data_IF_494860469181
#
_entry.id   IF_494860469181
#
_cell.length_a   1.000
_cell.length_b   1.000
_cell.length_c   1.000
_cell.angle_alpha   90.00
_cell.angle_beta   90.00
_cell.angle_gamma   90.00
#
_symmetry.space_group_name_H-M   'P 1'
#
loop_
_entity.id
_entity.type
_entity.pdbx_description
1 polymer ?
#
# COMPACT_ATOMS: atom_id res chain seq x y z
N UNK A 1 -15.44 -17.68 -44.67
CA UNK A 1 -14.65 -18.15 -43.60
C UNK A 1 -14.63 -17.03 -42.29
N UNK A 2 -15.53 -17.45 -40.86
CA UNK A 2 -16.23 -16.86 -40.18
C UNK A 2 -15.08 -16.87 -39.02
N UNK A 3 -14.76 -14.75 -39.01
CA UNK A 3 -13.74 -14.81 -38.13
C UNK A 3 -14.71 -14.43 -36.62
N UNK A 4 -15.51 -15.42 -35.92
CA UNK A 4 -15.78 -15.46 -34.31
C UNK A 4 -14.94 -14.69 -33.56
N UNK A 5 -14.35 -13.69 -33.88
CA UNK A 5 -13.72 -13.56 -32.42
C UNK A 5 -14.10 -13.56 -31.02
N UNK A 6 -13.73 -14.42 -30.74
CA UNK A 6 -14.06 -14.90 -29.39
C UNK A 6 -14.64 -14.02 -28.85
N UNK A 7 -16.28 -13.71 -28.15
CA UNK A 7 -16.38 -12.85 -27.71
C UNK A 7 -16.37 -12.84 -26.11
N UNK A 8 -16.15 -14.14 -25.33
CA UNK A 8 -16.40 -14.35 -24.19
C UNK A 8 -14.69 -13.95 -23.80
N UNK A 9 -13.66 -13.97 -24.50
CA UNK A 9 -11.88 -13.55 -24.25
C UNK A 9 -12.11 -12.09 -23.55
N UNK A 10 -13.28 -11.13 -24.89
CA UNK A 10 -13.12 -10.02 -23.98
C UNK A 10 -13.89 -9.40 -22.66
N UNK A 11 -14.76 -9.99 -22.29
CA UNK A 11 -15.67 -10.14 -20.97
C UNK A 11 -14.77 -10.41 -19.90
N UNK A 12 -13.96 -11.41 -20.02
CA UNK A 12 -13.07 -12.08 -19.38
C UNK A 12 -11.59 -11.29 -18.80
N UNK A 13 -11.38 -10.34 -19.84
CA UNK A 13 -9.83 -9.38 -19.68
C UNK A 13 -10.51 -8.06 -18.99
N UNK A 14 -11.46 -7.42 -19.07
CA UNK A 14 -11.68 -6.29 -18.86
C UNK A 14 -12.22 -6.74 -17.15
N UNK A 15 -13.14 -7.81 -17.04
CA UNK A 15 -13.67 -8.28 -15.58
C UNK A 15 -12.08 -7.77 -14.38
N UNK A 16 -10.88 -8.74 -15.00
CA UNK A 16 -9.70 -8.92 -14.41
C UNK A 16 -8.69 -7.47 -14.87
N UNK A 17 -9.01 -6.77 -15.16
CA UNK A 17 -8.25 -5.32 -15.61
C UNK A 17 -9.26 -4.76 -14.38
N UNK A 18 -10.66 -4.69 -13.98
CA UNK A 18 -10.75 -4.20 -12.96
C UNK A 18 -10.47 -4.70 -11.34
N UNK A 19 -10.52 -5.78 -11.55
CA UNK A 19 -9.87 -6.30 -10.30
C UNK A 19 -7.96 -6.34 -10.06
N UNK A 20 -7.87 -6.28 -11.10
CA UNK A 20 -5.76 -5.71 -10.91
C UNK A 20 -5.61 -4.56 -10.77
N UNK A 21 -6.79 -3.25 -10.79
CA UNK A 21 -6.63 -2.18 -10.92
C UNK A 21 -7.05 -1.77 -9.50
N UNK A 22 -8.26 -2.28 -8.95
CA UNK A 22 -8.36 -2.59 -7.22
C UNK A 22 -7.54 -2.81 -6.79
N UNK A 23 -6.71 -3.44 -7.23
CA UNK A 23 -5.39 -4.45 -6.15
C UNK A 23 -4.48 -3.43 -6.21
N UNK A 24 -4.15 -2.74 -7.20
CA UNK A 24 -2.81 -1.74 -7.22
C UNK A 24 -3.42 -0.33 -6.60
N UNK A 25 -5.04 -0.20 -6.74
CA UNK A 25 -5.29 0.90 -5.68
C UNK A 25 -5.36 0.69 -4.09
N UNK A 26 -5.68 -0.74 -3.87
CA UNK A 26 -5.52 -1.04 -2.35
C UNK A 26 -4.30 -0.88 -1.88
N UNK A 27 -3.42 -1.56 -2.76
CA UNK A 27 -1.98 -0.82 -2.10
C UNK A 27 -1.15 0.18 -2.39
N UNK A 28 -1.42 1.41 -3.07
CA UNK A 28 -1.28 2.72 -2.99
C UNK A 28 -1.85 3.10 -1.86
N UNK A 29 -3.21 3.14 -1.70
CA UNK A 29 -3.95 3.45 -0.22
C UNK A 29 -3.20 3.10 0.89
N UNK A 30 -2.69 1.80 0.95
CA UNK A 30 -1.77 1.29 2.38
C UNK A 30 -0.72 2.08 2.65
N UNK A 31 0.34 2.39 1.46
CA UNK A 31 1.58 2.45 1.17
C UNK A 31 1.22 4.11 1.72
N UNK A 32 0.44 5.20 1.19
CA UNK A 32 0.12 6.68 1.54
C UNK A 32 -0.52 6.41 2.93
N UNK A 33 -1.06 5.13 3.21
CA UNK A 33 -1.48 5.43 5.21
C UNK A 33 -0.29 5.64 5.64
N UNK A 34 0.57 4.70 5.14
CA UNK A 34 1.72 3.86 5.83
C UNK A 34 2.54 5.16 5.84
N UNK A 35 2.83 5.50 4.76
CA UNK A 35 3.98 6.79 4.64
C UNK A 35 3.77 8.14 5.59
N UNK A 36 2.14 8.33 5.73
CA UNK A 36 1.67 9.27 6.77
C UNK A 36 2.23 9.23 8.06
N UNK A 37 1.55 7.97 8.48
CA UNK A 37 2.14 7.56 9.59
C UNK A 37 3.62 7.49 10.05
N UNK A 38 4.36 7.10 9.15
CA UNK A 38 5.70 6.79 9.23
C UNK A 38 6.15 8.03 9.49
N UNK A 39 5.97 9.42 8.50
CA UNK A 39 6.14 10.94 8.71
C UNK A 39 5.90 11.07 10.62
N UNK A 40 4.74 11.08 10.85
CA UNK A 40 4.19 11.29 11.91
C UNK A 40 4.69 10.47 12.97
N UNK A 41 5.10 9.42 13.15
CA UNK A 41 6.25 8.56 13.74
C UNK A 41 7.49 9.38 13.86
N UNK A 42 8.46 9.91 13.09
CA UNK A 42 9.48 10.25 12.67
C UNK A 42 9.50 11.58 13.61
N UNK A 43 8.70 12.66 13.20
CA UNK A 43 8.31 13.76 13.41
C UNK A 43 7.73 14.06 14.74
N UNK A 44 7.50 13.24 15.49
CA UNK A 44 6.81 12.65 17.11
C UNK A 44 7.78 13.14 18.15
N UNK A 45 7.77 14.11 18.88
CA UNK A 45 8.54 14.33 20.36
C UNK A 45 8.42 12.74 21.05
N UNK A 46 9.75 12.80 21.57
CA UNK A 46 9.88 11.59 22.53
C UNK A 46 9.16 11.56 23.54
N UNK A 47 8.63 11.89 24.40
CA UNK A 47 7.72 12.18 25.39
C UNK A 47 6.46 11.10 24.82
N UNK A 48 5.98 11.34 23.34
CA UNK A 48 4.48 10.78 22.73
C UNK A 48 4.79 9.03 22.19
N UNK A 49 6.29 9.07 21.95
CA UNK A 49 6.62 8.13 21.85
C UNK A 49 6.65 7.23 23.15
N UNK A 50 7.35 7.50 24.36
CA UNK A 50 7.28 7.05 25.37
C UNK A 50 5.66 6.27 25.52
N UNK A 51 5.14 7.08 25.83
CA UNK A 51 3.53 6.85 26.37
C UNK A 51 3.01 5.53 25.28
N UNK A 52 3.54 5.85 23.74
CA UNK A 52 2.79 4.37 23.19
C UNK A 52 4.01 3.61 23.33
N UNK A 53 5.00 3.24 24.57
CA UNK A 53 5.96 2.40 24.52
C UNK A 53 6.80 2.07 23.70
N UNK A 54 6.99 3.15 22.81
CA UNK A 54 8.64 2.92 21.44
C UNK A 54 9.39 3.88 21.94
N UNK A 55 10.55 3.12 21.19
CA UNK A 55 12.16 3.88 21.03
C UNK A 55 12.07 5.18 20.09
N UNK A 56 13.13 5.77 20.13
CA UNK A 56 13.04 7.02 18.71
C UNK A 56 14.04 5.95 18.20
N UNK A 57 14.67 5.08 18.35
CA UNK A 57 15.26 3.96 17.69
C UNK A 57 14.63 3.26 16.67
N UNK A 58 13.43 2.97 17.32
CA UNK A 58 11.80 1.86 16.86
C UNK A 58 11.52 2.70 15.94
N UNK A 59 10.99 4.00 16.07
CA UNK A 59 10.51 4.94 15.11
C UNK A 59 11.19 5.40 13.86
N UNK A 60 12.64 5.46 14.21
CA UNK A 60 13.14 5.76 13.08
C UNK A 60 13.91 4.21 12.14
N UNK A 61 13.66 3.58 12.80
CA UNK A 61 13.55 1.91 11.80
C UNK A 61 12.73 1.88 11.18
N UNK A 62 11.18 2.11 11.40
CA UNK A 62 10.35 2.03 11.02
C UNK A 62 9.83 2.79 9.96
N UNK A 63 10.65 4.23 10.40
CA UNK A 63 10.34 5.14 9.03
C UNK A 63 11.17 5.03 7.63
N UNK A 64 12.37 4.45 8.29
CA UNK A 64 13.54 4.18 7.10
C UNK A 64 12.73 2.46 6.57
N UNK A 65 11.33 2.07 6.48
CA UNK A 65 11.54 0.88 5.93
C UNK A 65 11.13 1.64 4.40
N UNK A 66 10.98 0.63 3.39
CA UNK A 66 10.70 0.65 2.12
C UNK A 66 9.29 0.73 1.86
N UNK A 67 8.83 1.80 1.05
CA UNK A 67 7.00 1.87 0.99
C UNK A 67 6.62 0.34 0.60
N UNK A 68 7.38 -0.56 -0.28
CA UNK A 68 6.46 -1.86 -0.87
C UNK A 68 6.53 -2.86 0.32
N UNK A 69 7.34 -2.58 1.41
CA UNK A 69 7.71 -3.80 2.60
C UNK A 69 6.24 -4.01 3.35
N UNK A 70 5.44 -4.57 2.98
CA UNK A 70 4.07 -4.99 3.39
C UNK A 70 4.59 -6.11 5.32
N UNK A 71 4.23 -5.91 6.13
CA UNK A 71 4.44 -6.39 7.35
C UNK A 71 3.08 -7.50 7.38
#
# INVERSE_FOLDING_TARGET
MDKTINSDQYVQDRAVKGSLTKLILTYVRQWRQNQRTRKVLSEMPDHLLEDIGVTREQANRESRRPFWQYK
#
